data_IF_065111456758
#
_entry.id   IF_065111456758
#
_cell.length_a   1.000
_cell.length_b   1.000
_cell.length_c   1.000
_cell.angle_alpha   90.00
_cell.angle_beta   90.00
_cell.angle_gamma   90.00
#
_symmetry.space_group_name_H-M   'P 1'
#
loop_
_entity.id
_entity.type
_entity.pdbx_description
1 polymer ?
#
# COMPACT_ATOMS: atom_id res chain seq x y z
N UNK A 1 -17.72 -10.37 -26.56
CA UNK A 1 -17.27 -10.99 -25.15
C UNK A 1 -16.44 -9.66 -24.59
N UNK A 2 -15.56 -9.77 -23.01
CA UNK A 2 -15.03 -8.27 -22.50
C UNK A 2 -13.92 -8.79 -21.65
N UNK A 3 -13.22 -7.91 -21.95
CA UNK A 3 -11.63 -8.41 -21.19
C UNK A 3 -11.28 -6.52 -20.49
N UNK A 4 -11.39 -6.64 -19.22
CA UNK A 4 -11.37 -5.47 -18.52
C UNK A 4 -9.95 -5.59 -17.70
N UNK A 5 -9.36 -4.13 -17.53
CA UNK A 5 -8.11 -3.71 -17.18
C UNK A 5 -8.59 -2.85 -16.22
N UNK A 6 -7.61 -2.51 -15.04
CA UNK A 6 -8.05 -1.27 -14.27
C UNK A 6 -7.01 -0.45 -14.42
N UNK A 7 -6.16 -0.25 -15.87
CA UNK A 7 -5.74 0.71 -15.69
C UNK A 7 -5.07 0.50 -17.88
N UNK A 8 -5.08 1.76 -18.25
CA UNK A 8 -4.81 1.66 -19.63
C UNK A 8 -3.36 1.54 -20.11
N UNK A 9 -2.32 1.43 -19.25
CA UNK A 9 -1.12 0.66 -19.56
C UNK A 9 -1.54 -0.66 -19.47
N UNK A 10 -2.24 -1.62 -18.49
CA UNK A 10 -2.29 -2.90 -18.63
C UNK A 10 -2.97 -3.40 -19.73
N UNK A 11 -3.99 -2.38 -20.08
CA UNK A 11 -4.79 -2.99 -21.52
C UNK A 11 -4.05 -2.67 -22.79
N UNK A 12 -3.11 -1.51 -23.18
CA UNK A 12 -2.15 -1.38 -23.84
C UNK A 12 -1.40 -2.29 -24.04
N UNK A 13 -0.38 -2.78 -23.10
CA UNK A 13 0.48 -4.25 -23.14
C UNK A 13 -0.21 -5.41 -23.34
N UNK A 14 -1.88 -5.97 -23.01
CA UNK A 14 -2.60 -6.81 -23.25
C UNK A 14 -2.57 -6.53 -24.84
N UNK A 15 -2.76 -5.59 -25.25
CA UNK A 15 -3.25 -5.67 -26.51
C UNK A 15 -1.81 -5.54 -27.37
N UNK A 16 -0.80 -5.22 -27.29
CA UNK A 16 0.46 -5.56 -27.61
C UNK A 16 1.30 -6.79 -27.76
N UNK A 17 0.44 -7.43 -26.53
CA UNK A 17 1.01 -8.94 -26.36
C UNK A 17 0.45 -9.94 -27.25
N UNK A 18 -1.08 -9.68 -27.65
CA UNK A 18 -2.08 -10.08 -28.07
C UNK A 18 -1.30 -10.30 -29.90
N UNK A 19 -1.38 -9.31 -30.01
CA UNK A 19 -0.25 -9.01 -31.78
C UNK A 19 0.84 -9.37 -31.95
N UNK A 20 1.64 -9.17 -30.98
CA UNK A 20 2.94 -9.78 -30.88
C UNK A 20 2.85 -11.61 -31.02
N UNK A 21 2.22 -12.06 -29.95
CA UNK A 21 2.17 -13.13 -29.81
C UNK A 21 0.95 -14.32 -31.23
N UNK A 22 0.36 -13.36 -31.19
CA UNK A 22 -1.29 -14.28 -31.33
C UNK A 22 -1.44 -13.32 -33.31
N UNK A 23 -0.67 -12.69 -33.30
CA UNK A 23 -1.07 -12.04 -34.71
C UNK A 23 -2.32 -11.12 -34.52
N UNK A 24 -3.08 -11.08 -33.95
CA UNK A 24 -4.53 -10.18 -34.04
C UNK A 24 -4.52 -9.12 -33.76
N UNK A 25 -4.91 -8.05 -34.66
CA UNK A 25 -5.12 -6.71 -34.64
C UNK A 25 -6.12 -6.48 -34.13
N UNK A 26 -6.28 -4.70 -33.48
CA UNK A 26 -7.25 -4.21 -32.71
C UNK A 26 -7.76 -3.05 -33.14
N UNK A 27 -8.92 -2.71 -33.18
CA UNK A 27 -9.43 -1.11 -33.20
C UNK A 27 -10.15 -0.95 -32.48
N UNK A 28 -9.49 0.24 -31.40
CA UNK A 28 -10.04 1.07 -30.44
C UNK A 28 -10.53 -0.28 -29.52
N UNK A 29 -9.51 -1.19 -28.93
CA UNK A 29 -10.05 -2.09 -28.00
C UNK A 29 -10.58 -3.50 -28.19
N UNK A 30 -11.35 -3.36 -29.86
CA UNK A 30 -11.88 -4.63 -30.35
C UNK A 30 -10.94 -5.08 -30.64
N UNK A 31 -10.96 -6.58 -30.50
CA UNK A 31 -10.46 -7.84 -30.92
C UNK A 31 -11.32 -8.60 -31.93
N UNK A 32 -11.16 -8.89 -33.06
CA UNK A 32 -11.49 -10.28 -34.01
C UNK A 32 -10.78 -11.32 -33.68
N UNK A 33 -11.29 -12.31 -33.02
CA UNK A 33 -11.02 -13.84 -32.90
C UNK A 33 -11.50 -15.09 -33.41
N UNK A 34 -11.56 -15.06 -35.04
CA UNK A 34 -12.04 -16.14 -35.58
C UNK A 34 -13.91 -15.27 -35.60
N UNK A 35 -14.83 -15.85 -34.99
CA UNK A 35 -16.24 -15.21 -35.31
C UNK A 35 -16.46 -14.51 -34.03
N UNK A 36 -15.54 -14.65 -33.66
CA UNK A 36 -15.90 -14.05 -32.09
C UNK A 36 -15.64 -12.38 -32.28
N UNK A 37 -15.94 -11.22 -31.41
CA UNK A 37 -15.76 -9.93 -31.28
C UNK A 37 -15.49 -10.17 -29.63
N UNK A 38 -14.43 -9.50 -29.23
CA UNK A 38 -13.84 -8.99 -27.88
C UNK A 38 -13.87 -7.97 -27.67
N UNK A 39 -14.66 -6.99 -26.99
CA UNK A 39 -13.98 -5.65 -26.59
C UNK A 39 -13.06 -5.92 -25.28
N UNK A 40 -12.21 -4.93 -25.27
CA UNK A 40 -10.92 -4.55 -24.31
C UNK A 40 -10.83 -3.54 -24.11
N UNK A 41 -11.33 -3.27 -22.58
CA UNK A 41 -11.46 -1.78 -21.99
C UNK A 41 -10.59 -1.80 -20.91
N UNK A 42 -10.62 -0.38 -20.12
CA UNK A 42 -9.96 -0.20 -19.27
C UNK A 42 -11.67 0.00 -18.13
N UNK A 43 -10.97 -0.60 -17.01
CA UNK A 43 -12.44 -0.26 -15.46
C UNK A 43 -12.02 -0.37 -14.82
N UNK A 44 -11.36 0.70 -13.98
CA UNK A 44 -10.41 1.25 -12.53
C UNK A 44 -11.34 0.50 -11.51
N UNK A 45 -10.81 0.26 -10.76
CA UNK A 45 -11.53 -0.20 -9.53
C UNK A 45 -11.89 0.51 -8.55
N UNK A 46 -12.97 0.81 -7.82
CA UNK A 46 -13.03 1.52 -7.10
C UNK A 46 -13.27 0.89 -5.29
N UNK A 47 -13.62 1.86 -4.84
CA UNK A 47 -13.92 1.35 -3.05
C UNK A 47 -15.39 1.94 -2.47
N UNK A 48 -15.78 1.50 -1.84
CA UNK A 48 -17.49 2.42 -1.21
C UNK A 48 -16.59 3.29 -0.51
N UNK A 49 -16.98 4.00 -0.60
CA UNK A 49 -16.82 5.69 -0.08
C UNK A 49 -16.86 5.73 1.06
N UNK A 50 -18.10 5.27 1.61
CA UNK A 50 -19.04 5.68 2.50
C UNK A 50 -18.31 4.84 3.72
N UNK A 51 -18.22 3.56 3.53
CA UNK A 51 -17.71 2.75 4.31
C UNK A 51 -16.21 3.22 5.19
N UNK A 52 -15.68 3.69 4.29
CA UNK A 52 -14.31 4.13 4.94
C UNK A 52 -14.85 6.10 5.43
N UNK A 53 -15.61 6.74 4.53
CA UNK A 53 -15.06 8.12 4.90
C UNK A 53 -16.54 8.20 6.34
N UNK A 54 -17.10 7.16 6.63
CA UNK A 54 -18.38 7.29 7.56
C UNK A 54 -18.20 5.66 8.30
N UNK A 55 -17.30 5.22 8.53
CA UNK A 55 -17.49 4.12 9.53
C UNK A 55 -18.42 4.02 10.40
N UNK A 56 -18.79 2.73 10.36
CA UNK A 56 -19.21 2.94 12.38
C UNK A 56 -18.03 2.47 13.16
N UNK A 57 -18.05 3.20 14.34
CA UNK A 57 -17.30 3.57 15.13
C UNK A 57 -16.30 1.90 15.55
N UNK A 58 -15.45 1.65 15.90
CA UNK A 58 -14.96 0.51 16.50
C UNK A 58 -15.78 0.38 17.66
N UNK A 59 -16.23 -0.70 18.07
CA UNK A 59 -16.50 -0.83 19.43
C UNK A 59 -15.84 -0.11 20.68
N UNK A 60 -16.59 0.83 21.52
CA UNK A 60 -15.87 1.78 22.55
C UNK A 60 -14.77 0.36 23.08
N UNK A 61 -14.87 -0.76 23.29
CA UNK A 61 -14.00 -1.67 23.77
C UNK A 61 -12.78 -2.36 23.34
N UNK A 62 -12.42 -1.84 21.86
CA UNK A 62 -11.63 -2.43 21.34
C UNK A 62 -10.20 -1.91 21.66
N UNK A 63 -9.27 -2.48 22.54
CA UNK A 63 -8.19 -2.78 23.23
C UNK A 63 -7.09 -2.16 22.15
N UNK A 64 -7.11 -2.69 20.85
CA UNK A 64 -6.26 -2.35 19.46
C UNK A 64 -6.53 -0.90 19.02
N UNK A 65 -7.83 -0.51 19.06
CA UNK A 65 -7.85 1.02 17.97
C UNK A 65 -7.68 1.58 19.77
N UNK A 66 -8.19 1.86 21.20
CA UNK A 66 -6.86 2.50 21.73
C UNK A 66 -5.89 2.54 22.34
N UNK A 67 -4.85 1.54 21.99
CA UNK A 67 -3.35 2.00 21.70
C UNK A 67 -3.01 2.12 20.84
N UNK A 68 -3.80 2.07 19.26
CA UNK A 68 -3.53 3.05 18.22
C UNK A 68 -3.89 4.59 18.25
N UNK A 69 -4.96 5.07 18.93
CA UNK A 69 -4.98 6.57 18.96
C UNK A 69 -4.32 6.86 20.50
N UNK A 70 -3.69 6.22 21.45
CA UNK A 70 -2.37 6.78 22.37
C UNK A 70 -0.87 6.90 21.45
N UNK A 71 -0.99 5.56 20.49
CA UNK A 71 -0.03 5.69 19.79
C UNK A 71 0.47 7.32 18.79
N UNK A 72 -1.00 7.92 18.59
CA UNK A 72 -0.97 8.96 17.18
C UNK A 72 -1.05 9.73 18.16
N UNK A 73 -1.52 9.76 19.55
CA UNK A 73 -0.84 11.72 20.70
C UNK A 73 0.02 11.48 20.89
N UNK A 74 1.18 10.42 21.17
CA UNK A 74 2.76 10.46 21.27
C UNK A 74 3.38 10.92 20.28
N UNK A 75 3.39 10.51 18.95
CA UNK A 75 4.08 10.21 18.00
C UNK A 75 3.56 10.52 16.61
N UNK A 76 4.02 10.69 15.39
CA UNK A 76 3.81 10.66 14.05
C UNK A 76 3.31 9.48 13.85
N UNK A 77 2.44 9.16 12.97
CA UNK A 77 2.36 7.64 12.13
C UNK A 77 2.59 7.56 10.93
N UNK A 78 3.42 6.90 10.38
CA UNK A 78 3.42 6.41 8.88
C UNK A 78 3.12 4.87 8.82
N UNK A 79 1.69 5.14 8.34
CA UNK A 79 1.30 3.27 8.21
C UNK A 79 1.75 2.92 6.44
N UNK A 80 2.12 1.25 6.81
CA UNK A 80 2.03 0.79 5.31
C UNK A 80 1.31 -0.53 5.85
N UNK A 81 0.26 -0.72 4.90
CA UNK A 81 -0.67 -1.77 5.25
C UNK A 81 -0.14 -2.68 3.64
N UNK A 82 -0.24 -3.83 3.50
CA UNK A 82 -0.23 -4.84 2.50
C UNK A 82 -0.43 -6.25 2.55
N UNK A 83 -0.76 -7.26 1.84
CA UNK A 83 -0.49 -8.34 1.78
C UNK A 83 0.61 -8.62 1.84
N UNK A 84 1.24 -10.18 2.57
CA UNK A 84 2.44 -10.60 1.51
C UNK A 84 2.91 -11.22 0.52
N UNK A 85 3.43 -10.29 0.00
CA UNK A 85 3.83 -10.44 -2.01
C UNK A 85 4.96 -9.54 -2.23
N UNK A 86 6.13 -10.23 -2.70
CA UNK A 86 7.06 -9.44 -3.24
C UNK A 86 6.57 -8.13 -4.20
N UNK A 87 5.31 -8.30 -5.28
CA UNK A 87 5.21 -7.13 -5.58
C UNK A 87 4.88 -5.65 -5.32
N UNK A 88 4.71 -5.66 -3.51
CA UNK A 88 4.79 -4.59 -2.16
C UNK A 88 5.70 -3.65 -2.39
N UNK A 89 7.00 -4.16 -2.22
CA UNK A 89 7.91 -3.21 -1.66
C UNK A 89 8.13 -3.15 -0.80
N UNK A 90 7.87 -4.34 0.34
CA UNK A 90 8.08 -4.03 1.75
C UNK A 90 9.36 -4.09 2.67
N UNK A 91 10.36 -4.71 1.78
CA UNK A 91 11.96 -4.85 2.17
C UNK A 91 12.39 -3.27 1.77
N UNK A 92 11.89 -2.60 0.75
CA UNK A 92 12.46 -1.55 -0.11
C UNK A 92 11.69 -0.87 1.27
N UNK A 93 10.48 -0.54 1.21
CA UNK A 93 9.79 0.51 2.36
C UNK A 93 10.71 0.53 3.44
N UNK A 94 10.71 -0.57 4.34
CA UNK A 94 11.81 -0.63 5.57
C UNK A 94 12.72 0.02 5.40
N UNK A 95 13.96 -0.14 4.63
CA UNK A 95 15.14 0.11 4.03
C UNK A 95 15.43 1.83 4.09
N UNK A 96 14.25 2.28 3.19
CA UNK A 96 14.20 3.56 3.17
C UNK A 96 13.74 3.89 4.34
N UNK A 97 12.57 3.54 4.98
CA UNK A 97 12.53 4.43 6.61
C UNK A 97 13.88 4.52 7.36
N UNK A 98 14.77 2.96 7.33
CA UNK A 98 16.23 3.37 7.95
C UNK A 98 16.89 3.80 7.26
N UNK A 99 16.90 4.33 6.46
CA UNK A 99 17.85 5.66 6.00
C UNK A 99 16.97 7.06 5.81
N UNK A 100 15.60 7.49 6.21
CA UNK A 100 15.20 8.58 6.62
C UNK A 100 15.85 8.16 8.33
N UNK A 101 15.48 7.49 8.90
CA UNK A 101 16.00 7.38 10.85
C UNK A 101 17.54 7.61 10.45
N UNK A 102 18.61 7.32 9.81
CA UNK A 102 19.62 7.34 9.83
C UNK A 102 20.53 8.87 9.25
N UNK A 103 19.70 9.37 8.20
CA UNK A 103 20.07 11.00 7.53
C UNK A 103 19.24 12.23 8.70
N UNK A 104 17.94 11.47 9.30
CA UNK A 104 17.07 12.33 10.09
C UNK A 104 17.06 12.20 11.62
N UNK A 105 17.43 11.67 12.68
CA UNK A 105 18.18 11.16 13.87
C UNK A 105 17.12 12.41 15.09
N UNK A 106 16.83 13.83 14.42
CA UNK A 106 15.57 14.24 15.14
C UNK A 106 14.38 14.16 15.01
N UNK A 107 14.06 12.95 14.31
CA UNK A 107 12.85 12.32 14.16
C UNK A 107 12.55 11.43 15.20
N UNK A 108 14.12 10.55 15.15
CA UNK A 108 13.88 9.29 16.32
C UNK A 108 12.79 9.73 17.54
N UNK A 109 12.45 8.48 18.31
CA UNK A 109 11.31 9.06 19.26
C UNK A 109 10.02 9.61 18.70
N UNK A 110 9.70 10.13 17.58
CA UNK A 110 9.16 11.32 17.38
C UNK A 110 8.27 10.92 16.18
N UNK A 111 8.36 9.77 15.37
CA UNK A 111 7.63 8.55 14.05
C UNK A 111 7.87 7.74 14.22
N UNK A 112 7.04 6.94 14.49
CA UNK A 112 7.03 5.44 13.85
C UNK A 112 5.82 5.07 12.64
N UNK A 113 6.84 3.58 12.35
CA UNK A 113 6.33 3.31 11.10
C UNK A 113 5.01 2.07 11.62
N UNK A 114 4.12 2.04 11.53
CA UNK A 114 3.43 1.14 11.92
C UNK A 114 2.93 0.20 10.86
N UNK A 115 3.38 -0.97 10.44
CA UNK A 115 3.27 -1.80 9.70
C UNK A 115 2.49 -2.96 9.73
N UNK A 116 1.64 -3.33 9.04
CA UNK A 116 0.63 -4.37 8.62
C UNK A 116 0.89 -5.40 7.56
N UNK A 117 1.21 -6.55 7.83
CA UNK A 117 1.29 -7.48 6.66
C UNK A 117 0.76 -8.65 6.89
N UNK A 118 -0.49 -8.55 5.78
CA UNK A 118 -1.45 -9.67 6.18
C UNK A 118 -0.78 -10.91 5.72
N UNK A 119 -1.14 -11.99 5.95
CA UNK A 119 -0.50 -13.36 5.63
C UNK A 119 -1.41 -13.59 4.57
N UNK A 120 -0.61 -14.45 3.21
CA UNK A 120 -0.92 -14.63 1.61
C UNK A 120 0.31 -15.72 1.93
N UNK A 121 -0.60 -16.41 0.91
CA UNK A 121 0.34 -17.76 0.17
C UNK A 121 1.22 -18.41 1.31
N UNK A 122 1.20 -18.48 2.58
CA UNK A 122 1.91 -19.07 3.38
C UNK A 122 3.13 -20.21 3.29
N UNK A 123 2.11 -21.36 2.33
CA UNK A 123 2.43 -22.66 1.86
C UNK A 123 3.72 -22.61 1.04
N UNK A 124 4.15 -21.42 0.06
CA UNK A 124 5.00 -21.48 -0.47
C UNK A 124 6.26 -20.82 -0.27
N UNK A 125 7.35 -21.46 -0.82
CA UNK A 125 9.00 -21.21 0.16
C UNK A 125 9.12 -19.50 -0.16
N UNK A 126 9.20 -19.52 -1.34
CA UNK A 126 9.37 -17.93 -1.79
C UNK A 126 8.46 -17.03 -0.89
N UNK A 127 7.52 -16.96 -0.17
CA UNK A 127 7.05 -16.30 1.03
C UNK A 127 7.21 -16.09 1.97
N UNK A 128 7.60 -17.42 2.67
CA UNK A 128 8.45 -18.14 3.63
C UNK A 128 9.77 -17.34 3.69
N UNK A 129 10.73 -17.21 2.48
CA UNK A 129 11.69 -16.52 2.61
C UNK A 129 11.69 -14.87 2.59
N UNK A 130 10.45 -14.17 1.87
CA UNK A 130 10.25 -13.11 2.11
C UNK A 130 9.84 -12.59 3.42
N UNK A 131 9.28 -13.26 4.06
CA UNK A 131 8.33 -13.43 5.67
C UNK A 131 9.99 -13.24 6.35
N UNK A 132 10.73 -13.63 6.13
CA UNK A 132 12.34 -13.72 6.89
C UNK A 132 12.65 -12.88 6.51
N UNK A 133 12.98 -12.11 5.30
CA UNK A 133 13.65 -11.30 5.06
C UNK A 133 13.24 -9.73 5.76
N UNK A 134 11.89 -9.41 6.03
CA UNK A 134 11.17 -8.53 6.17
C UNK A 134 11.41 -8.96 8.06
N UNK A 135 11.38 -9.61 8.53
CA UNK A 135 11.43 -10.03 10.03
C UNK A 135 12.85 -9.44 10.21
N UNK A 136 13.89 -9.82 9.58
CA UNK A 136 15.51 -9.56 10.20
C UNK A 136 15.36 -8.21 10.08
N UNK A 137 14.91 -7.27 8.46
CA UNK A 137 15.39 -6.10 8.27
C UNK A 137 14.17 -5.05 9.55
N UNK A 138 13.02 -5.65 10.11
CA UNK A 138 12.69 -4.85 10.92
C UNK A 138 13.23 -5.23 12.22
N UNK A 139 13.60 -5.86 12.75
CA UNK A 139 14.58 -6.68 14.16
C UNK A 139 15.85 -6.00 13.86
N UNK A 140 16.68 -5.51 13.00
CA UNK A 140 17.49 -4.79 13.04
C UNK A 140 16.82 -3.53 13.25
N UNK A 141 16.44 -2.69 12.34
CA UNK A 141 16.08 -1.05 12.34
C UNK A 141 15.52 -0.89 13.83
N UNK A 142 14.52 -1.72 14.23
CA UNK A 142 14.35 -1.91 15.92
C UNK A 142 15.67 -2.11 16.51
N UNK A 143 16.20 -3.07 16.60
CA UNK A 143 17.56 -2.87 17.50
C UNK A 143 18.95 -1.76 17.18
N UNK A 144 19.02 -1.27 15.97
CA UNK A 144 19.32 -0.20 15.74
C UNK A 144 19.27 0.93 16.33
N UNK A 145 18.08 1.18 15.87
CA UNK A 145 17.46 2.84 16.26
C UNK A 145 16.53 2.43 17.44
N UNK A 146 16.11 2.10 18.02
CA UNK A 146 15.20 1.75 19.24
C UNK A 146 15.89 2.08 20.45
N UNK A 147 14.46 2.19 21.42
CA UNK A 147 15.30 2.26 22.53
C UNK A 147 14.44 2.15 23.57
N UNK A 148 14.37 1.90 25.29
CA UNK A 148 13.25 0.90 25.84
C UNK A 148 11.76 1.88 25.90
N UNK A 149 11.69 3.01 25.54
CA UNK A 149 10.08 3.78 25.63
C UNK A 149 9.61 3.98 23.91
N UNK A 150 10.32 3.35 22.91
CA UNK A 150 10.23 3.22 21.41
C UNK A 150 10.92 2.42 20.34
N UNK A 151 10.12 1.89 19.75
CA UNK A 151 10.17 0.89 18.58
C UNK A 151 9.93 1.85 17.20
N UNK A 152 10.77 1.45 16.64
CA UNK A 152 11.05 2.66 15.20
C UNK A 152 9.88 2.07 14.21
N UNK A 153 9.90 0.16 13.86
CA UNK A 153 9.09 -0.11 13.64
C UNK A 153 8.14 -0.86 14.43
N UNK A 154 6.35 -0.54 14.57
CA UNK A 154 5.66 -1.24 14.82
C UNK A 154 5.19 -2.42 14.05
N UNK A 155 5.22 -3.90 14.35
CA UNK A 155 5.35 -4.48 12.92
C UNK A 155 4.27 -5.32 13.07
N UNK A 156 3.21 -6.05 12.77
CA UNK A 156 2.07 -6.84 12.86
C UNK A 156 2.31 -8.05 11.48
N UNK A 157 2.06 -8.96 11.38
CA UNK A 157 1.82 -10.03 11.05
C UNK A 157 0.29 -10.86 10.70
N UNK A 158 -0.56 -9.99 10.99
CA UNK A 158 -1.99 -10.21 10.85
C UNK A 158 -2.62 -9.64 10.24
N UNK A 159 -4.27 -9.98 9.65
CA UNK A 159 -4.80 -8.73 9.42
C UNK A 159 -5.73 -7.90 10.60
N UNK A 160 -5.83 -6.95 10.14
CA UNK A 160 -6.66 -5.78 11.52
C UNK A 160 -8.25 -6.23 11.26
N UNK A 161 -8.91 -5.79 11.99
CA UNK A 161 -10.68 -5.89 11.78
C UNK A 161 -10.92 -4.36 11.32
N UNK A 162 -12.07 -4.07 10.75
CA UNK A 162 -12.43 -3.52 9.97
C UNK A 162 -12.19 -2.07 11.02
N UNK A 163 -12.76 -2.26 12.21
CA UNK A 163 -12.83 -0.63 13.04
C UNK A 163 -11.64 -0.30 13.34
N UNK A 164 -10.79 -1.47 13.38
CA UNK A 164 -9.27 -0.86 13.99
C UNK A 164 -8.51 -0.56 12.80
N UNK A 165 -8.92 -1.07 11.64
CA UNK A 165 -7.55 -0.67 10.60
C UNK A 165 -8.59 0.98 9.95
N UNK A 166 -9.77 1.32 9.86
CA UNK A 166 -10.22 2.46 10.06
C UNK A 166 -9.65 3.44 10.71
N UNK A 167 -9.86 3.25 12.11
CA UNK A 167 -8.80 4.18 13.34
C UNK A 167 -7.78 3.96 12.87
N UNK A 168 -7.07 3.08 12.64
CA UNK A 168 -5.71 3.37 11.81
C UNK A 168 -5.31 4.24 11.11
N UNK A 169 -6.08 4.59 9.93
CA UNK A 169 -6.53 5.30 8.90
C UNK A 169 -7.04 6.42 9.24
N UNK A 170 -7.63 6.97 9.91
CA UNK A 170 -8.16 8.07 10.47
C UNK A 170 -7.07 8.60 11.58
N UNK A 171 -6.64 8.20 12.20
CA UNK A 171 -5.36 9.08 13.24
C UNK A 171 -3.85 8.95 12.39
N UNK A 172 -3.71 8.02 11.39
CA UNK A 172 -2.06 8.51 10.85
C UNK A 172 -1.66 9.17 9.81
N UNK A 173 -0.64 10.18 10.42
CA UNK A 173 -0.03 11.42 9.42
C UNK A 173 0.31 11.31 7.60
N UNK A 174 0.93 9.96 8.05
CA UNK A 174 0.90 9.80 6.59
C UNK A 174 0.88 8.20 6.10
N UNK A 175 0.43 7.60 4.67
CA UNK A 175 0.12 6.61 4.48
C UNK A 175 1.76 6.18 3.26
N UNK A 176 2.23 5.31 3.39
CA UNK A 176 3.74 5.08 2.98
C UNK A 176 3.41 3.45 1.92
N UNK A 177 2.56 3.80 0.59
CA UNK A 177 1.95 2.89 0.02
C UNK A 177 3.19 2.67 -1.38
N UNK A 178 4.05 1.69 -1.66
CA UNK A 178 5.20 2.43 -2.26
C UNK A 178 5.50 0.60 -3.06
N UNK A 179 4.21 0.41 -4.07
CA UNK A 179 4.79 -1.01 -4.55
C UNK A 179 5.62 -1.15 -5.40
N UNK A 180 6.32 -2.10 -6.06
CA UNK A 180 6.85 -2.10 -7.09
C UNK A 180 6.38 -2.17 -8.28
N UNK A 181 5.03 -3.21 -7.97
CA UNK A 181 3.76 -3.08 -9.02
C UNK A 181 2.37 -3.43 -8.39
N UNK A 182 1.84 -2.93 -8.82
CA UNK A 182 0.09 -3.20 -8.52
C UNK A 182 -0.89 -2.42 -9.22
N UNK A 183 -1.88 -3.65 -10.06
CA UNK A 183 -2.84 -2.98 -11.01
C UNK A 183 -4.08 -2.06 -10.26
N UNK A 184 -3.82 -1.64 -8.96
CA UNK A 184 -4.55 -0.77 -8.61
C UNK A 184 -4.21 0.55 -6.92
N UNK A 185 -3.90 -0.57 -6.13
CA UNK A 185 -3.90 -0.55 -4.62
C UNK A 185 -5.40 0.05 -4.22
N UNK A 186 -6.32 -0.20 -4.14
CA UNK A 186 -7.09 0.01 -2.85
C UNK A 186 -6.67 0.91 -1.61
N UNK A 187 -5.93 0.26 -0.52
CA UNK A 187 -5.17 1.27 0.19
C UNK A 187 -5.34 2.06 0.38
N UNK A 188 -4.58 3.09 -0.72
CA UNK A 188 -4.44 4.65 -1.12
C UNK A 188 -5.88 4.78 -1.25
N UNK A 189 -6.57 4.26 -1.63
CA UNK A 189 -8.08 4.51 -1.61
C UNK A 189 -8.84 5.00 -0.77
N UNK A 190 -8.57 4.17 0.05
CA UNK A 190 -9.32 3.80 1.54
C UNK A 190 -8.66 4.96 2.75
N UNK A 191 -7.71 4.78 2.30
CA UNK A 191 -6.85 5.74 3.11
C UNK A 191 -7.36 7.27 2.98
N UNK A 192 -7.53 7.94 1.67
CA UNK A 192 -7.72 9.02 1.28
C UNK A 192 -9.30 9.20 1.88
N UNK A 193 -10.44 8.21 1.71
CA UNK A 193 -11.43 8.64 1.98
C UNK A 193 -11.56 8.08 3.25
N UNK A 194 -10.97 7.87 4.54
CA UNK A 194 -10.54 7.70 5.58
C UNK A 194 -10.74 9.00 6.55
N UNK A 195 -10.07 10.17 5.84
CA UNK A 195 -9.95 11.26 6.21
C UNK A 195 -10.75 12.13 5.86
N UNK A 196 -10.99 12.98 7.52
CA UNK A 196 -12.07 13.70 7.60
C UNK A 196 -11.48 15.35 6.91
N UNK A 197 -12.77 16.42 6.72
CA UNK A 197 -11.74 17.52 5.78
C UNK A 197 -11.13 18.33 6.81
N UNK A 198 -11.17 18.24 8.27
CA UNK A 198 -10.72 18.43 9.08
C UNK A 198 -9.47 17.85 9.83
N UNK A 199 -9.23 17.01 8.87
CA UNK A 199 -7.85 15.92 9.29
C UNK A 199 -6.82 16.20 7.93
N UNK A 200 -5.66 16.69 7.84
CA UNK A 200 -4.71 16.21 7.01
C UNK A 200 -3.74 15.39 7.18
N UNK A 201 -3.99 13.92 5.79
CA UNK A 201 -2.94 12.95 5.98
C UNK A 201 -2.01 13.22 4.66
N UNK A 202 -0.81 12.80 4.63
CA UNK A 202 -0.33 12.72 3.52
C UNK A 202 -0.45 11.60 2.92
N UNK A 203 -0.23 11.29 1.49
CA UNK A 203 -0.49 10.12 0.84
C UNK A 203 1.29 10.27 -0.10
N UNK A 204 1.99 8.75 -0.06
CA UNK A 204 3.09 8.85 -0.55
C UNK A 204 2.65 7.57 -1.75
N UNK A 205 2.78 7.49 -2.72
CA UNK A 205 2.19 6.53 -3.61
C UNK A 205 3.41 6.40 -4.53
N UNK A 206 3.67 5.18 -5.39
CA UNK A 206 4.59 4.88 -6.24
C UNK A 206 3.63 5.19 -7.03
N UNK A 207 4.31 5.22 -8.38
CA UNK A 207 4.14 5.84 -9.59
C UNK A 207 4.02 4.29 -10.44
N UNK A 208 4.41 3.15 -9.50
CA UNK A 208 3.93 1.51 -10.08
C UNK A 208 2.57 1.23 -9.73
N UNK A 209 1.71 1.71 -9.04
CA UNK A 209 0.48 1.42 -8.48
C UNK A 209 -0.71 1.90 -9.37
N UNK A 210 -1.91 1.57 -9.67
CA UNK A 210 -2.43 1.80 -11.27
C UNK A 210 -3.15 3.42 -9.87
N UNK A 211 -3.99 3.20 -9.24
CA UNK A 211 -4.52 4.42 -8.12
C UNK A 211 -3.88 5.46 -8.03
N UNK A 212 -2.21 5.69 -8.61
CA UNK A 212 -1.44 6.94 -8.97
C UNK A 212 -2.41 7.56 -9.80
N UNK A 213 -2.52 7.13 -10.93
CA UNK A 213 -3.61 7.54 -12.35
C UNK A 213 -4.84 8.58 -11.88
N UNK A 214 -4.91 8.21 -10.51
CA UNK A 214 -6.53 9.04 -10.08
C UNK A 214 -6.40 9.95 -8.86
N UNK A 215 -5.19 9.67 -8.03
CA UNK A 215 -4.81 10.51 -7.08
C UNK A 215 -3.46 11.22 -6.94
N UNK A 216 -3.82 12.25 -7.70
CA UNK A 216 -2.68 13.08 -8.41
C UNK A 216 -1.97 14.45 -7.47
N UNK A 217 -3.14 14.47 -6.21
CA UNK A 217 -2.17 15.45 -5.21
C UNK A 217 -1.59 14.55 -4.28
N UNK A 218 -1.19 13.18 -4.43
CA UNK A 218 -0.52 12.10 -4.04
C UNK A 218 0.91 12.34 -3.94
N UNK A 219 1.70 12.54 -3.39
CA UNK A 219 3.15 12.69 -2.93
C UNK A 219 4.08 11.25 -4.21
N UNK A 220 4.46 11.32 -5.22
CA UNK A 220 4.65 10.02 -6.39
C UNK A 220 5.99 9.93 -5.87
N UNK A 221 6.48 8.38 -5.89
CA UNK A 221 7.90 8.30 -5.95
C UNK A 221 8.14 7.40 -6.65
N UNK A 222 9.50 6.86 -6.90
CA UNK A 222 9.93 5.83 -7.81
C UNK A 222 10.34 4.58 -6.50
N UNK A 223 9.44 3.63 -6.72
CA UNK A 223 9.53 2.18 -5.25
C UNK A 223 11.06 1.57 -4.94
N UNK A 224 11.79 1.63 -6.47
CA UNK A 224 12.82 1.54 -6.77
C UNK A 224 14.15 2.40 -6.28
N UNK A 225 13.90 3.76 -6.12
CA UNK A 225 14.60 4.80 -5.76
C UNK A 225 14.53 5.05 -3.95
N UNK A 226 15.78 4.51 -3.62
CA UNK A 226 15.41 4.81 -2.28
C UNK A 226 15.68 6.23 -1.60
N UNK A 227 16.36 6.88 -2.41
CA UNK A 227 16.40 8.47 -2.27
C UNK A 227 15.29 8.98 -2.20
N UNK A 228 14.43 8.58 -3.31
CA UNK A 228 12.82 9.54 -3.85
C UNK A 228 11.64 8.66 -2.32
N UNK A 229 12.13 8.18 -1.20
CA UNK A 229 10.93 7.41 -0.69
C UNK A 229 11.60 8.09 1.25
N UNK A 230 12.90 8.57 0.43
CA UNK A 230 13.79 9.05 1.64
C UNK A 230 13.32 10.71 1.91
#
# INVERSE_FOLDING_TARGET
DQIGFHTFGYMRHFLSAVYRICGFEHHFGMLTVGDRLVNVDMFPMGIDYNKYAHPEPASEESETAQKIIQLAEEQKLIISIDRLDYSKGIPQRVRAYANFLEKHPEYRGKVTLVMVVVPSRANVSQYQALKQKIDNLVGRVNGEYGNFGWAPIQYFYRSLDFGDLTTLYKVADIALITPLRDGMNLVAKEFIASKEASKKGVLILSEMAGAHNELNDSITVNPQDRKDIT
#
